data_IF_220811197547
#
_entry.id   IF_220811197547
#
_cell.length_a   1.000
_cell.length_b   1.000
_cell.length_c   1.000
_cell.angle_alpha   90.00
_cell.angle_beta   90.00
_cell.angle_gamma   90.00
#
_symmetry.space_group_name_H-M   'P 1'
#
loop_
_entity.id
_entity.type
_entity.pdbx_description
1 polymer ?
#
# COMPACT_ATOMS: atom_id res chain seq x y z
N UNK A 1 -7.77 21.46 -27.15
CA UNK A 1 -6.91 20.99 -25.63
C UNK A 1 -6.92 19.44 -25.46
N UNK A 2 -5.53 18.94 -25.63
CA UNK A 2 -5.49 17.82 -25.96
C UNK A 2 -5.41 17.04 -24.71
N UNK A 3 -6.66 16.22 -24.52
CA UNK A 3 -6.70 15.77 -22.59
C UNK A 3 -5.65 14.46 -22.53
N UNK A 4 -5.00 15.16 -21.61
CA UNK A 4 -3.94 13.97 -21.09
C UNK A 4 -4.17 12.65 -20.90
N UNK A 5 -3.51 11.67 -20.28
CA UNK A 5 -3.70 10.23 -20.89
C UNK A 5 -4.16 10.55 -18.54
N UNK A 6 -4.74 10.03 -17.79
CA UNK A 6 -5.31 9.49 -16.97
C UNK A 6 -3.98 8.76 -15.98
N UNK A 7 -3.06 8.32 -16.68
CA UNK A 7 -1.98 7.31 -16.40
C UNK A 7 -0.67 7.83 -16.89
N UNK A 8 0.48 7.41 -16.45
CA UNK A 8 1.69 7.67 -17.34
C UNK A 8 2.89 6.45 -16.90
N UNK A 9 3.65 6.95 -17.31
CA UNK A 9 5.30 5.64 -16.43
C UNK A 9 5.13 5.80 -14.96
N UNK A 10 4.76 4.47 -14.28
CA UNK A 10 4.93 4.47 -12.79
C UNK A 10 3.59 3.76 -12.49
N UNK A 11 2.37 4.12 -13.25
CA UNK A 11 1.20 4.25 -12.81
C UNK A 11 1.04 2.32 -12.59
N UNK A 12 0.29 2.15 -12.26
CA UNK A 12 -0.21 0.51 -12.20
C UNK A 12 -1.70 0.69 -13.09
N UNK A 13 -1.41 -0.16 -13.93
CA UNK A 13 -3.26 -0.08 -14.45
C UNK A 13 -3.35 -1.41 -14.45
N UNK A 14 -5.01 -2.02 -14.60
CA UNK A 14 -5.92 -3.14 -14.68
C UNK A 14 -6.53 -3.13 -15.66
N UNK A 15 -5.83 -4.28 -16.44
CA UNK A 15 -7.22 -4.70 -18.23
C UNK A 15 -7.61 -5.41 -17.49
N UNK A 16 -8.75 -5.71 -18.02
CA UNK A 16 -9.57 -6.95 -18.45
C UNK A 16 -9.13 -7.59 -19.76
N UNK A 17 -9.52 -8.78 -19.98
CA UNK A 17 -9.07 -9.71 -20.84
C UNK A 17 -9.24 -8.94 -22.23
N UNK A 18 -10.62 -8.48 -22.64
CA UNK A 18 -11.25 -8.13 -23.69
C UNK A 18 -10.74 -7.02 -23.87
N UNK A 19 -9.99 -6.24 -23.35
CA UNK A 19 -9.88 -4.74 -23.72
C UNK A 19 -7.87 -4.40 -23.97
N UNK A 20 -6.74 -5.80 -23.70
CA UNK A 20 -6.19 -5.73 -24.66
C UNK A 20 -5.96 -6.52 -25.59
N UNK A 21 -4.93 -7.02 -26.46
CA UNK A 21 -4.42 -7.94 -27.35
C UNK A 21 -3.52 -9.01 -26.79
N UNK A 22 -3.53 -9.90 -27.12
CA UNK A 22 -2.78 -11.07 -27.42
C UNK A 22 -3.04 -11.49 -24.98
N UNK A 23 -3.70 -11.33 -24.60
CA UNK A 23 -4.13 -11.47 -23.19
C UNK A 23 -4.65 -12.72 -22.93
N UNK A 24 -4.51 -13.31 -21.80
CA UNK A 24 -5.46 -14.36 -20.97
C UNK A 24 -5.54 -13.81 -19.97
N UNK A 25 -6.72 -13.74 -19.19
CA UNK A 25 -6.98 -13.22 -17.99
C UNK A 25 -7.06 -11.37 -17.77
N UNK A 26 -7.28 -11.28 -16.83
CA UNK A 26 -6.97 -9.58 -15.88
C UNK A 26 -5.40 -9.66 -16.10
N UNK A 27 -4.96 -8.53 -16.71
CA UNK A 27 -3.90 -8.18 -16.89
C UNK A 27 -3.29 -6.98 -15.49
N UNK A 28 -2.86 -7.04 -14.40
CA UNK A 28 -2.27 -5.87 -13.56
C UNK A 28 -1.00 -5.54 -14.06
N UNK A 29 -0.68 -4.30 -14.92
CA UNK A 29 0.59 -4.00 -15.64
C UNK A 29 1.26 -2.53 -14.75
N UNK A 30 2.32 -2.46 -14.36
CA UNK A 30 3.18 -1.41 -14.07
C UNK A 30 3.63 -0.60 -15.35
N UNK A 31 3.16 0.46 -15.85
CA UNK A 31 3.36 0.84 -17.12
C UNK A 31 5.08 1.42 -16.91
N UNK A 32 5.95 0.96 -17.83
CA UNK A 32 7.26 1.54 -17.88
C UNK A 32 7.25 2.44 -18.96
N UNK A 33 6.59 2.36 -20.21
CA UNK A 33 6.82 3.54 -21.09
C UNK A 33 5.12 3.36 -21.96
N UNK A 34 4.85 4.41 -22.23
CA UNK A 34 3.47 4.69 -23.30
C UNK A 34 4.34 5.13 -24.61
N UNK A 35 3.94 3.95 -25.25
CA UNK A 35 3.83 4.49 -27.02
C UNK A 35 2.33 5.19 -27.68
N UNK A 36 2.69 4.76 -28.82
CA UNK A 36 1.58 5.26 -29.85
C UNK A 36 0.24 4.97 -29.68
N UNK A 37 -0.72 6.20 -29.70
CA UNK A 37 -1.91 5.57 -29.66
C UNK A 37 -2.77 5.10 -31.42
N UNK A 38 -3.33 4.38 -31.35
CA UNK A 38 -3.62 4.05 -33.00
C UNK A 38 -5.31 4.26 -32.33
N UNK A 39 -6.07 4.52 -33.90
CA UNK A 39 -7.74 4.44 -33.86
C UNK A 39 -7.69 2.86 -34.44
N UNK A 40 -8.70 2.39 -33.60
CA UNK A 40 -9.11 1.29 -34.46
C UNK A 40 -10.83 1.25 -34.44
N UNK A 41 -11.27 0.40 -34.98
CA UNK A 41 -12.92 0.58 -35.35
C UNK A 41 -13.69 0.44 -34.71
N UNK A 42 -13.18 -0.02 -33.00
CA UNK A 42 -13.77 -0.17 -32.01
C UNK A 42 -13.48 1.19 -30.81
N UNK A 43 -12.38 2.05 -30.92
CA UNK A 43 -11.98 2.85 -29.99
C UNK A 43 -10.64 3.65 -30.16
N UNK A 44 -10.14 3.79 -29.03
CA UNK A 44 -8.78 4.51 -29.48
C UNK A 44 -8.04 3.32 -28.62
N UNK A 45 -6.89 3.04 -29.32
CA UNK A 45 -5.79 2.19 -28.72
C UNK A 45 -4.90 3.00 -28.15
N UNK A 46 -3.74 2.15 -27.56
CA UNK A 46 -2.49 2.78 -27.16
C UNK A 46 -1.52 1.63 -26.67
N UNK A 47 -0.77 1.66 -27.17
CA UNK A 47 0.58 0.95 -27.11
C UNK A 47 1.21 1.00 -25.43
N UNK A 48 1.03 0.27 -24.87
CA UNK A 48 1.67 0.48 -23.41
C UNK A 48 3.22 -0.76 -23.31
N UNK A 49 3.98 -0.25 -22.83
CA UNK A 49 5.04 -1.46 -21.68
C UNK A 49 4.96 -1.57 -20.26
N UNK A 50 5.22 -2.40 -20.14
CA UNK A 50 5.21 -2.45 -18.47
C UNK A 50 6.15 -4.17 -18.12
N UNK A 51 5.97 -4.06 -17.13
CA UNK A 51 5.91 -5.36 -16.02
C UNK A 51 5.10 -6.00 -15.27
N UNK A 52 4.15 -7.23 -15.82
CA UNK A 52 3.17 -7.86 -15.17
C UNK A 52 3.41 -7.70 -13.64
N UNK A 53 2.43 -7.87 -12.44
CA UNK A 53 2.79 -7.62 -11.29
C UNK A 53 2.77 -8.62 -10.85
N UNK A 54 2.54 -10.25 -11.26
CA UNK A 54 2.64 -11.49 -10.65
C UNK A 54 4.04 -12.19 -10.60
N UNK A 55 4.11 -13.80 -9.57
CA UNK A 55 4.90 -13.98 -9.46
C UNK A 55 5.34 -15.10 -10.59
N UNK A 56 5.94 -15.05 -11.13
CA UNK A 56 7.67 -14.30 -11.71
C UNK A 56 7.23 -13.06 -12.64
N UNK A 57 7.36 -11.95 -12.26
CA UNK A 57 7.20 -10.93 -13.20
C UNK A 57 7.32 -10.55 -14.55
N UNK A 58 6.40 -10.62 -15.64
CA UNK A 58 7.41 -10.92 -16.74
C UNK A 58 7.13 -9.42 -17.67
N UNK A 59 7.69 -9.06 -18.26
CA UNK A 59 7.57 -7.87 -18.88
C UNK A 59 6.69 -8.12 -20.04
N UNK A 60 5.81 -7.07 -20.49
CA UNK A 60 4.61 -6.93 -21.96
C UNK A 60 4.89 -6.23 -22.28
N UNK A 61 4.39 -6.19 -23.52
CA UNK A 61 4.47 -4.97 -24.48
C UNK A 61 2.77 -5.33 -24.96
N UNK A 62 2.17 -4.57 -24.48
CA UNK A 62 0.26 -4.55 -25.10
C UNK A 62 -0.12 -3.38 -25.92
N UNK A 63 -1.28 -4.05 -26.52
CA UNK A 63 -2.64 -2.77 -27.02
C UNK A 63 -3.43 -2.70 -26.38
N UNK A 64 -3.86 -1.53 -25.47
CA UNK A 64 -4.69 -1.54 -24.99
C UNK A 64 -5.77 -0.51 -24.69
N UNK A 65 -7.41 -1.03 -24.81
CA UNK A 65 -8.04 0.57 -25.06
C UNK A 65 -7.99 1.26 -24.27
N UNK A 66 -8.09 2.37 -24.86
CA UNK A 66 -7.51 3.61 -23.63
C UNK A 66 -8.57 3.90 -22.51
N UNK A 67 -10.07 3.82 -23.23
CA UNK A 67 -10.93 3.78 -22.06
C UNK A 67 -11.60 2.82 -21.13
N UNK A 68 -10.64 1.74 -21.01
CA UNK A 68 -11.01 0.47 -20.71
C UNK A 68 -9.58 0.85 -19.58
N UNK A 69 -8.66 1.46 -19.38
CA UNK A 69 -7.43 1.49 -18.67
C UNK A 69 -8.05 2.03 -17.25
N UNK A 70 -8.15 1.30 -16.36
CA UNK A 70 -8.37 1.22 -14.92
C UNK A 70 -6.96 1.72 -14.48
N UNK A 71 -6.52 2.96 -13.72
CA UNK A 71 -5.71 3.08 -12.61
C UNK A 71 -5.95 2.48 -11.44
N UNK A 72 -5.01 1.46 -11.66
CA UNK A 72 -4.77 1.34 -9.37
C UNK A 72 -3.74 2.11 -9.30
N UNK A 73 -4.63 2.90 -7.51
CA UNK A 73 -3.44 3.81 -7.20
C UNK A 73 -2.46 2.76 -6.60
N UNK A 74 -1.32 2.57 -7.14
CA UNK A 74 -0.27 2.07 -6.30
C UNK A 74 0.23 2.29 -4.61
N UNK A 75 -0.49 1.78 -3.74
CA UNK A 75 -0.11 2.20 -2.04
C UNK A 75 0.95 2.39 -2.10
N UNK A 76 0.87 4.10 -1.71
CA UNK A 76 2.51 4.58 -1.06
C UNK A 76 2.43 3.63 0.38
N UNK A 77 3.30 2.81 0.59
CA UNK A 77 3.66 2.14 1.99
C UNK A 77 3.76 3.23 3.09
N UNK A 78 2.41 3.49 3.40
CA UNK A 78 2.18 4.57 4.77
C UNK A 78 2.73 4.24 5.82
N UNK A 79 4.18 4.65 5.93
CA UNK A 79 4.61 4.68 7.46
C UNK A 79 3.76 4.77 8.75
N UNK A 80 3.50 3.51 9.41
CA UNK A 80 2.77 3.58 10.49
C UNK A 80 3.63 3.98 11.83
N UNK A 81 4.56 5.18 11.37
CA UNK A 81 5.12 5.72 12.73
C UNK A 81 4.51 6.81 13.87
N UNK A 82 5.08 6.42 15.25
CA UNK A 82 4.34 7.44 16.09
C UNK A 82 4.81 8.97 15.74
N UNK A 83 4.11 9.67 15.63
CA UNK A 83 4.11 11.29 15.85
C UNK A 83 4.50 11.70 17.13
N UNK A 84 5.20 12.36 17.65
CA UNK A 84 5.46 13.51 19.21
C UNK A 84 4.55 14.53 19.19
N UNK A 85 3.80 15.29 19.96
CA UNK A 85 3.87 14.56 21.25
C UNK A 85 2.46 14.11 21.26
N UNK A 86 2.01 14.05 20.47
CA UNK A 86 0.54 13.04 20.52
C UNK A 86 0.41 11.58 20.67
N UNK A 87 1.48 10.62 20.09
CA UNK A 87 1.91 9.47 19.69
C UNK A 87 0.60 8.73 19.04
N UNK A 88 0.23 9.82 17.29
CA UNK A 88 -0.59 9.41 16.82
C UNK A 88 0.18 9.01 15.30
N UNK A 89 -0.63 7.84 14.92
CA UNK A 89 0.36 7.54 13.81
C UNK A 89 0.45 8.06 11.98
N UNK A 90 1.72 8.55 12.23
CA UNK A 90 1.53 9.29 10.67
C UNK A 90 1.03 9.01 9.65
N UNK A 91 0.57 7.34 9.38
CA UNK A 91 0.68 6.60 8.78
C UNK A 91 -1.19 6.48 8.07
N UNK A 92 -1.88 6.61 9.40
CA UNK A 92 -3.44 6.37 9.70
C UNK A 92 -4.30 7.88 10.19
N UNK A 93 -3.51 8.54 11.72
CA UNK A 93 -4.08 9.57 11.99
C UNK A 93 -4.79 8.63 13.15
N UNK A 94 -4.36 7.44 13.33
CA UNK A 94 -5.37 6.66 14.91
C UNK A 94 -3.98 6.59 15.63
N UNK A 95 -4.37 6.88 17.23
CA UNK A 95 -3.15 6.40 17.91
C UNK A 95 -2.52 5.31 17.63
N UNK A 96 -1.08 5.77 17.80
CA UNK A 96 -0.22 4.76 17.69
C UNK A 96 -0.15 3.78 19.04
N UNK A 97 0.60 2.56 19.25
CA UNK A 97 0.49 1.76 18.14
C UNK A 97 -0.83 1.47 17.36
N UNK A 98 -1.39 1.68 16.21
CA UNK A 98 -2.69 1.76 15.42
C UNK A 98 -2.54 0.55 14.69
N UNK A 99 -4.13 -0.48 14.57
CA UNK A 99 -4.53 -1.31 14.41
C UNK A 99 -3.15 -2.44 13.37
N UNK A 100 -3.06 -1.39 11.73
CA UNK A 100 -2.04 -1.43 11.46
C UNK A 100 -0.60 -2.31 11.77
N UNK A 101 -0.16 -0.86 12.72
CA UNK A 101 0.82 -1.27 13.32
C UNK A 101 1.23 -2.19 14.03
N UNK A 102 0.73 -2.44 15.11
CA UNK A 102 0.38 -4.17 15.45
C UNK A 102 0.16 -5.33 15.21
N UNK A 103 -0.56 -5.47 13.81
CA UNK A 103 -0.15 -6.21 12.99
C UNK A 103 0.73 -6.79 12.52
N UNK A 104 2.14 -5.55 11.85
CA UNK A 104 3.16 -5.78 11.32
C UNK A 104 3.61 -6.44 12.59
N UNK A 105 4.03 -5.79 14.00
CA UNK A 105 4.86 -6.03 14.81
C UNK A 105 4.49 -7.56 15.00
N UNK A 106 2.76 -7.86 15.18
CA UNK A 106 2.80 -9.09 15.08
C UNK A 106 3.56 -10.32 14.43
N UNK A 107 3.32 -10.04 13.34
CA UNK A 107 4.28 -10.68 11.73
C UNK A 107 5.61 -10.74 11.86
N UNK A 108 6.21 -9.31 12.35
CA UNK A 108 7.86 -9.21 12.74
C UNK A 108 8.53 -9.77 13.62
N UNK A 109 7.65 -9.87 14.67
CA UNK A 109 8.06 -10.13 16.16
C UNK A 109 7.34 -11.82 15.88
N UNK A 110 7.10 -12.82 14.62
CA UNK A 110 6.40 -13.84 15.20
C UNK A 110 7.28 -14.84 15.45
N UNK A 111 6.72 -15.81 16.49
CA UNK A 111 7.61 -16.40 17.34
C UNK A 111 8.70 -15.99 17.99
N UNK A 112 8.84 -14.57 19.01
CA UNK A 112 9.42 -13.65 19.53
C UNK A 112 8.47 -13.26 20.33
N UNK A 113 7.50 -13.26 21.01
CA UNK A 113 6.37 -12.86 21.81
C UNK A 113 7.47 -11.59 23.20
N UNK A 114 8.53 -11.94 23.67
CA UNK A 114 8.88 -10.98 25.14
C UNK A 114 9.86 -10.35 24.25
N UNK A 115 10.33 -10.38 23.16
CA UNK A 115 11.24 -9.42 22.03
C UNK A 115 9.98 -8.08 21.82
N UNK A 116 9.08 -8.59 21.54
CA UNK A 116 7.87 -8.02 21.46
C UNK A 116 7.74 -6.29 22.38
N UNK A 117 6.36 -7.37 23.38
CA UNK A 117 6.82 -7.05 24.62
C UNK A 117 7.70 -5.71 25.40
N UNK A 118 9.42 -6.24 25.11
CA UNK A 118 10.04 -5.42 25.94
C UNK A 118 10.21 -4.12 24.49
N UNK A 119 9.81 -4.03 23.03
CA UNK A 119 9.84 -2.91 22.25
C UNK A 119 8.80 -2.56 22.34
N UNK A 120 7.30 -2.88 22.95
CA UNK A 120 6.20 -1.86 23.39
C UNK A 120 6.60 -1.54 24.67
N UNK A 121 7.43 -1.87 25.42
CA UNK A 121 7.22 -1.28 26.86
C UNK A 121 7.98 -0.37 27.08
N UNK A 122 9.05 -0.14 26.02
CA UNK A 122 10.16 1.14 25.45
C UNK A 122 9.80 2.41 25.60
N UNK A 123 8.38 1.62 24.14
CA UNK A 123 7.75 2.58 23.55
C UNK A 123 6.61 2.91 24.69
N UNK A 124 6.43 2.74 25.42
CA UNK A 124 5.17 2.71 26.21
C UNK A 124 6.19 3.70 27.40
N UNK A 125 6.98 3.52 27.48
CA UNK A 125 7.89 4.19 28.77
C UNK A 125 8.12 5.91 28.40
N UNK A 126 8.36 5.54 26.61
CA UNK A 126 8.82 6.80 26.20
C UNK A 126 7.78 7.86 25.78
N UNK A 127 6.22 6.90 25.81
CA UNK A 127 5.07 8.03 25.91
C UNK A 127 4.82 8.83 26.85
N UNK A 128 5.33 8.07 28.33
CA UNK A 128 4.10 8.89 29.73
C UNK A 128 4.90 9.91 29.86
N UNK A 129 5.65 10.84 29.46
CA UNK A 129 5.96 12.45 29.73
C UNK A 129 5.07 12.87 28.90
N UNK A 130 4.77 12.34 27.15
CA UNK A 130 3.84 13.24 26.50
C UNK A 130 2.49 13.27 26.73
N UNK A 131 2.28 11.90 27.06
CA UNK A 131 0.91 11.45 27.26
C UNK A 131 0.29 11.48 29.44
N UNK A 132 1.09 12.26 30.04
CA UNK A 132 0.49 12.29 31.19
C UNK A 132 -0.36 12.78 31.57
N UNK A 133 -1.50 13.05 30.94
CA UNK A 133 -3.19 13.79 30.91
C UNK A 133 -4.07 12.42 30.81
N UNK A 134 -3.20 10.93 30.18
CA UNK A 134 -3.99 9.86 30.03
C UNK A 134 -3.70 8.98 31.75
N UNK A 135 -4.82 8.46 31.99
CA UNK A 135 -4.27 7.42 33.16
C UNK A 135 -3.93 5.94 32.88
N UNK A 136 -2.91 5.99 33.63
CA UNK A 136 -1.90 4.24 33.60
C UNK A 136 -2.20 3.24 32.61
N UNK A 137 -3.46 3.14 33.23
CA UNK A 137 -4.38 1.65 32.86
C UNK A 137 -4.42 2.30 31.28
N UNK A 138 -5.24 3.22 30.83
CA UNK A 138 -5.31 3.73 29.22
C UNK A 138 -3.73 3.39 28.33
N UNK A 139 -2.76 4.11 28.85
CA UNK A 139 -1.51 3.95 28.25
C UNK A 139 -0.86 2.21 28.27
N UNK A 140 -1.60 1.39 29.58
CA UNK A 140 -1.14 -0.27 29.24
C UNK A 140 -1.62 -0.69 28.79
N UNK A 141 -2.90 -0.35 28.31
CA UNK A 141 -4.17 -1.18 27.22
C UNK A 141 -3.74 -0.93 26.29
N UNK A 142 -3.38 0.37 25.64
CA UNK A 142 -2.37 0.96 24.14
C UNK A 142 -1.69 0.23 23.81
N UNK A 143 -0.87 0.00 24.47
CA UNK A 143 0.78 -0.40 24.42
C UNK A 143 0.74 -1.64 24.62
N UNK A 144 -0.09 -2.42 25.65
CA UNK A 144 0.27 -4.12 26.01
C UNK A 144 -0.84 -4.73 25.77
N UNK A 145 -1.74 -3.91 26.23
CA UNK A 145 -3.09 -4.75 26.70
C UNK A 145 -3.87 -5.65 25.11
N UNK A 146 -3.15 -5.66 24.30
CA UNK A 146 -3.39 -6.48 22.97
C UNK A 146 -2.58 -7.47 22.66
N UNK A 147 -1.45 -7.68 23.79
CA UNK A 147 -0.53 -8.21 23.48
C UNK A 147 -1.11 -9.98 24.22
N UNK A 148 -1.58 -11.56 23.07
CA UNK A 148 -1.53 -12.29 24.03
C UNK A 148 -0.11 -12.86 24.35
N UNK A 149 0.76 -12.44 25.48
CA UNK A 149 1.76 -13.18 25.99
C UNK A 149 1.29 -14.34 26.92
N UNK A 150 1.38 -15.57 25.61
CA UNK A 150 0.99 -17.10 26.00
C UNK A 150 2.73 -17.32 26.37
#
# INVERSE_FOLDING_TARGET
MTAGLPFGVGSVVQLAEQHYCYGLGTLTLRIVEVGRRVRHTDGLWINVRGVQLESPPRHRRILARLDAIQTQPVPIPVTHIPVRPGWDCAGCGAAWPCPDHRRRLLDRYAGKPAALGIYLSTQMTAAVPDLRHLPPEELYERFLGWLQLA
#
